data_IF_268585851409
#
_entry.id   IF_268585851409
#
_cell.length_a   1.000
_cell.length_b   1.000
_cell.length_c   1.000
_cell.angle_alpha   90.00
_cell.angle_beta   90.00
_cell.angle_gamma   90.00
#
_symmetry.space_group_name_H-M   'P 1'
#
loop_
_entity.id
_entity.type
_entity.pdbx_description
1 polymer ?
#
# COMPACT_ATOMS: atom_id res chain seq x y z
N UNK A 1 3.82 -7.39 -4.17
CA UNK A 1 5.14 -7.40 -4.48
C UNK A 1 5.22 -8.53 -5.79
N UNK A 2 5.51 -9.83 -5.32
CA UNK A 2 5.54 -10.69 -6.40
C UNK A 2 4.89 -10.57 -7.55
N UNK A 3 3.89 -10.49 -7.60
CA UNK A 3 3.46 -10.39 -8.89
C UNK A 3 3.96 -8.91 -9.60
N UNK A 4 4.05 -8.10 -8.77
CA UNK A 4 4.86 -6.90 -9.61
C UNK A 4 6.27 -7.28 -10.54
N UNK A 5 6.69 -8.09 -9.15
CA UNK A 5 7.83 -8.45 -9.95
C UNK A 5 7.51 -9.44 -11.31
N UNK A 6 6.59 -10.44 -11.32
CA UNK A 6 6.98 -11.27 -11.64
C UNK A 6 6.48 -10.10 -13.60
N UNK A 7 5.39 -9.20 -13.40
CA UNK A 7 5.15 -8.73 -14.87
C UNK A 7 5.84 -7.94 -14.65
N UNK A 8 6.91 -7.09 -14.30
CA UNK A 8 8.05 -6.30 -14.67
C UNK A 8 8.69 -6.98 -15.23
N UNK A 9 9.53 -8.46 -14.80
CA UNK A 9 10.41 -9.28 -15.84
C UNK A 9 9.85 -9.86 -16.68
N UNK A 10 8.16 -10.12 -17.20
CA UNK A 10 7.99 -10.63 -18.11
C UNK A 10 7.61 -9.73 -19.12
N UNK A 11 7.35 -8.23 -19.01
CA UNK A 11 7.30 -7.22 -19.79
C UNK A 11 8.75 -7.29 -20.12
N UNK A 12 9.60 -7.10 -19.37
CA UNK A 12 10.75 -6.73 -19.82
C UNK A 12 11.12 -7.53 -21.16
N UNK A 13 11.56 -9.13 -21.06
CA UNK A 13 11.75 -10.52 -21.60
C UNK A 13 10.97 -10.37 -23.08
N UNK A 14 9.57 -9.67 -22.71
CA UNK A 14 8.91 -9.43 -24.32
C UNK A 14 9.39 -8.29 -25.16
N UNK A 15 10.05 -7.15 -24.56
CA UNK A 15 10.60 -6.29 -25.07
C UNK A 15 9.89 -4.53 -25.49
N UNK A 16 8.87 -5.05 -25.20
CA UNK A 16 7.84 -4.40 -25.16
C UNK A 16 7.52 -2.87 -24.18
N UNK A 17 8.70 -2.05 -23.82
CA UNK A 17 9.07 -0.74 -24.04
C UNK A 17 7.55 0.07 -23.53
N UNK A 18 6.92 0.50 -24.28
CA UNK A 18 5.29 1.00 -23.97
C UNK A 18 4.68 0.50 -22.97
N UNK A 19 4.48 -1.49 -22.94
CA UNK A 19 3.35 -2.04 -21.81
C UNK A 19 4.34 -1.57 -20.52
N UNK A 20 5.93 -1.87 -20.59
CA UNK A 20 6.46 -1.67 -19.28
C UNK A 20 6.45 -0.30 -18.55
N UNK A 21 6.75 0.82 -19.70
CA UNK A 21 6.52 2.72 -19.32
C UNK A 21 4.86 2.50 -18.66
N UNK A 22 3.90 2.01 -19.09
CA UNK A 22 2.80 2.13 -18.72
C UNK A 22 2.51 1.70 -17.16
N UNK A 23 2.82 -0.06 -17.30
CA UNK A 23 2.72 -0.40 -16.54
C UNK A 23 3.66 0.23 -14.78
N UNK A 24 5.06 0.82 -15.03
CA UNK A 24 5.52 0.96 -14.25
C UNK A 24 4.75 2.73 -14.09
N UNK A 25 4.56 3.57 -14.82
CA UNK A 25 3.17 4.53 -14.51
C UNK A 25 2.28 4.35 -13.50
N UNK A 26 1.66 3.19 -13.53
CA UNK A 26 0.43 2.65 -12.77
C UNK A 26 0.69 2.24 -11.28
N UNK A 27 2.48 1.84 -11.26
CA UNK A 27 2.79 1.49 -10.13
C UNK A 27 2.78 2.51 -9.31
N UNK A 28 3.64 3.16 -9.76
CA UNK A 28 3.98 4.66 -9.33
C UNK A 28 2.73 5.57 -8.93
N UNK A 29 1.79 5.35 -9.45
CA UNK A 29 0.25 5.96 -9.05
C UNK A 29 -0.16 4.84 -7.79
N UNK A 30 -0.31 3.85 -7.83
CA UNK A 30 -0.99 2.70 -6.78
C UNK A 30 -0.22 3.34 -5.52
N UNK A 31 0.98 3.18 -5.59
CA UNK A 31 1.92 3.52 -4.59
C UNK A 31 1.44 4.64 -3.50
N UNK A 32 1.46 5.82 -4.73
CA UNK A 32 0.94 7.29 -4.39
C UNK A 32 -0.77 7.22 -3.40
N UNK A 33 -1.43 5.99 -4.23
CA UNK A 33 -2.42 5.66 -3.41
C UNK A 33 -2.66 5.32 -1.94
N UNK A 34 -1.95 4.17 -1.95
CA UNK A 34 -1.35 3.37 -0.85
C UNK A 34 -0.88 4.44 0.20
N UNK A 35 0.15 5.44 -0.27
CA UNK A 35 0.75 6.49 0.77
C UNK A 35 -0.32 7.63 1.34
N UNK A 36 -1.26 7.70 0.39
CA UNK A 36 -2.47 8.45 0.85
C UNK A 36 -3.30 8.01 1.91
N UNK A 37 -3.39 7.01 1.32
CA UNK A 37 -4.74 6.01 2.30
C UNK A 37 -3.94 5.55 3.77
N UNK A 38 -2.41 5.37 3.64
CA UNK A 38 -1.78 5.20 4.87
C UNK A 38 -1.75 6.31 5.73
N UNK A 39 -1.65 7.48 5.47
CA UNK A 39 -1.48 8.99 6.20
C UNK A 39 -3.01 9.60 6.85
N UNK A 40 -3.87 8.98 5.43
CA UNK A 40 -5.23 9.48 6.18
C UNK A 40 -5.99 8.48 7.36
N UNK A 41 -5.22 7.08 7.05
CA UNK A 41 -5.71 6.17 8.20
C UNK A 41 -4.84 7.09 9.59
N UNK A 42 -3.44 7.51 9.70
CA UNK A 42 -2.91 7.74 10.79
C UNK A 42 -3.64 9.16 11.24
N UNK A 43 -4.07 10.35 10.49
CA UNK A 43 -4.60 11.67 11.01
C UNK A 43 -5.96 11.46 11.67
N UNK A 44 -6.94 9.50 11.05
CA UNK A 44 -8.09 9.57 11.69
C UNK A 44 -7.95 9.18 13.44
N UNK A 45 -6.69 8.37 13.05
CA UNK A 45 -5.71 7.69 14.54
C UNK A 45 -5.74 8.46 15.60
N UNK A 46 -5.29 9.76 14.87
CA UNK A 46 -4.69 10.93 16.04
C UNK A 46 -6.13 11.44 16.54
N UNK A 47 -7.06 11.88 15.48
CA UNK A 47 -8.29 12.14 15.82
C UNK A 47 -9.23 11.51 16.60
N UNK A 48 -9.14 10.23 16.60
CA UNK A 48 -9.92 9.32 17.75
C UNK A 48 -9.46 9.07 19.35
N UNK A 49 -7.78 9.47 19.12
CA UNK A 49 -7.02 9.58 20.24
C UNK A 49 -7.50 10.92 21.22
N UNK A 50 -7.93 12.02 20.60
CA UNK A 50 -8.90 13.04 20.86
C UNK A 50 -10.50 12.48 21.84
N UNK A 51 -10.20 13.52 23.11
CA UNK A 51 -11.52 13.91 23.74
C UNK A 51 -12.60 14.98 23.22
N UNK A 52 -12.65 14.50 21.85
CA UNK A 52 -13.85 15.54 21.43
C UNK A 52 -15.44 15.11 21.51
N UNK A 53 -16.62 15.85 22.08
CA UNK A 53 -17.95 15.28 21.89
C UNK A 53 -17.77 14.58 20.73
N UNK A 54 -18.95 13.28 20.48
CA UNK A 54 -19.32 12.94 19.58
C UNK A 54 -19.61 13.19 18.47
N UNK A 55 -20.34 14.28 18.53
CA UNK A 55 -20.35 15.61 16.80
C UNK A 55 -19.37 15.80 16.36
N UNK A 56 -18.89 16.72 17.14
CA UNK A 56 -17.37 17.44 16.73
C UNK A 56 -16.27 16.11 15.95
N UNK A 57 -16.65 15.30 16.78
CA UNK A 57 -15.45 13.43 16.39
C UNK A 57 -16.33 13.55 14.49
N UNK A 58 -17.30 13.33 14.49
CA UNK A 58 -17.69 12.94 13.20
C UNK A 58 -17.99 14.12 12.41
N UNK A 59 -17.99 15.53 12.63
CA UNK A 59 -17.49 16.46 11.86
C UNK A 59 -16.20 16.37 11.37
N UNK A 60 -15.11 16.32 12.21
CA UNK A 60 -13.88 16.16 11.90
C UNK A 60 -13.44 15.24 11.29
N UNK A 61 -14.12 13.42 11.47
CA UNK A 61 -14.20 12.83 10.83
C UNK A 61 -14.52 12.96 9.01
N UNK A 62 -15.78 13.58 8.84
CA UNK A 62 -16.02 13.96 7.62
C UNK A 62 -15.17 14.41 6.63
N UNK A 63 -14.61 15.90 7.20
CA UNK A 63 -13.54 16.89 6.77
C UNK A 63 -12.26 16.23 6.49
N UNK A 64 -12.08 14.97 7.10
CA UNK A 64 -10.61 14.53 6.93
C UNK A 64 -10.88 13.71 5.45
N UNK A 65 -12.31 13.02 5.96
CA UNK A 65 -12.61 12.22 4.50
C UNK A 65 -12.69 13.46 2.77
N UNK A 66 -13.12 14.34 3.47
CA UNK A 66 -13.43 15.57 1.80
C UNK A 66 -12.10 15.63 1.81
N UNK A 67 -10.88 16.13 2.50
CA UNK A 67 -9.79 16.78 1.98
C UNK A 67 -8.84 15.10 0.96
N UNK A 68 -8.93 13.73 2.04
CA UNK A 68 -8.40 12.99 1.38
C UNK A 68 -9.37 12.61 -0.28
N UNK A 69 -10.61 13.11 -0.68
CA UNK A 69 -11.03 13.19 -2.20
C UNK A 69 -10.13 14.34 -2.77
N UNK A 70 -10.77 15.68 -1.92
CA UNK A 70 -10.25 16.18 -2.90
C UNK A 70 -8.35 16.22 -3.35
N UNK A 71 -7.95 15.68 -2.20
CA UNK A 71 -6.56 15.35 -2.35
C UNK A 71 -6.22 14.66 -3.93
N UNK A 72 -7.07 13.11 -3.95
CA UNK A 72 -7.19 12.41 -5.33
C UNK A 72 -7.75 12.86 -6.29
N UNK A 73 -8.76 13.65 -6.22
CA UNK A 73 -9.17 14.07 -7.12
C UNK A 73 -8.08 15.15 -8.36
N UNK A 74 -7.47 15.87 -7.33
CA UNK A 74 -6.61 16.68 -7.93
C UNK A 74 -5.56 15.63 -8.14
N UNK A 75 -4.69 14.99 -7.84
CA UNK A 75 -3.81 14.49 -8.60
C UNK A 75 -4.07 13.53 -9.48
N UNK A 76 -4.85 13.00 -9.53
CA UNK A 76 -5.86 12.20 -10.72
C UNK A 76 -5.72 13.24 -12.07
N UNK A 77 -6.31 14.24 -11.76
CA UNK A 77 -6.86 15.10 -12.98
C UNK A 77 -5.00 15.68 -13.43
N UNK A 78 -4.21 15.77 -12.30
CA UNK A 78 -3.20 16.50 -12.97
C UNK A 78 -1.87 15.83 -13.82
N UNK A 79 -2.07 14.47 -12.75
CA UNK A 79 -1.19 13.48 -13.69
C UNK A 79 -1.85 12.48 -15.02
N UNK A 80 -2.81 12.81 -15.16
CA UNK A 80 -4.09 12.22 -16.15
C UNK A 80 -4.19 10.83 -15.91
N UNK A 81 -3.97 10.41 -14.54
CA UNK A 81 -3.88 9.05 -14.25
C UNK A 81 -5.14 8.16 -14.17
N UNK A 82 -5.48 7.03 -14.16
CA UNK A 82 -6.91 6.10 -14.44
C UNK A 82 -7.50 6.01 -13.27
N UNK A 83 -8.77 6.22 -13.60
CA UNK A 83 -9.61 6.25 -12.47
C UNK A 83 -9.80 4.98 -11.75
N UNK A 84 -9.17 4.16 -11.53
CA UNK A 84 -9.07 2.64 -11.06
C UNK A 84 -9.38 2.84 -9.77
N UNK A 85 -9.23 3.94 -9.03
CA UNK A 85 -9.71 4.08 -7.44
C UNK A 85 -10.61 4.67 -7.25
N UNK A 86 -11.44 5.44 -8.27
CA UNK A 86 -12.58 6.23 -8.10
C UNK A 86 -13.68 5.24 -7.00
N UNK A 87 -14.02 4.50 -7.58
CA UNK A 87 -15.26 3.94 -6.79
C UNK A 87 -14.35 3.64 -5.30
N UNK A 88 -13.60 3.41 -5.02
CA UNK A 88 -13.49 3.11 -3.64
C UNK A 88 -13.02 4.39 -2.91
N UNK A 89 -12.49 5.47 -3.92
CA UNK A 89 -12.30 6.68 -2.63
C UNK A 89 -13.31 7.26 -2.63
N UNK A 90 -14.52 7.31 -3.87
CA UNK A 90 -15.92 7.86 -4.19
C UNK A 90 -16.85 7.29 -3.19
N UNK A 91 -16.18 5.89 -2.75
CA UNK A 91 -17.57 5.19 -2.00
C UNK A 91 -17.72 6.27 -0.25
N UNK A 92 -18.96 5.50 0.91
CA UNK A 92 -18.82 5.61 1.78
C UNK A 92 -17.44 5.84 2.68
N UNK A 93 -17.44 6.75 3.28
CA UNK A 93 -16.01 6.38 4.12
C UNK A 93 -15.77 5.55 5.21
N UNK A 94 -15.07 4.29 5.02
CA UNK A 94 -15.26 2.99 6.13
C UNK A 94 -13.48 2.90 6.75
N UNK A 95 -13.52 3.06 7.86
CA UNK A 95 -12.30 2.77 8.53
C UNK A 95 -11.70 0.90 8.11
N UNK A 96 -12.83 0.32 7.92
CA UNK A 96 -12.69 -1.34 7.25
C UNK A 96 -11.65 -1.05 5.65
N UNK A 97 -12.40 -0.32 5.61
CA UNK A 97 -11.57 -0.30 3.94
C UNK A 97 -10.22 -0.16 3.92
N UNK A 98 -9.97 1.43 4.76
CA UNK A 98 -8.53 1.61 4.85
C UNK A 98 -7.99 0.93 5.63
N UNK A 99 -8.15 0.04 6.77
CA UNK A 99 -7.60 -1.03 7.43
C UNK A 99 -7.48 -2.47 6.64
N UNK A 100 -8.05 -2.32 5.97
CA UNK A 100 -7.47 -3.73 4.69
C UNK A 100 -6.57 -3.43 3.52
N UNK A 101 -6.76 -2.51 3.52
CA UNK A 101 -5.06 -1.83 2.33
C UNK A 101 -3.76 -1.47 3.21
N UNK A 102 -4.11 -0.88 4.49
CA UNK A 102 -2.63 -0.91 5.21
C UNK A 102 -1.99 -2.27 5.60
N UNK A 103 -3.24 -3.00 5.93
CA UNK A 103 -2.68 -4.94 6.74
C UNK A 103 -2.13 -4.94 5.41
N UNK A 104 -2.70 -5.10 3.88
CA UNK A 104 -1.73 -5.67 2.71
C UNK A 104 -0.94 -5.48 2.32
N UNK A 105 -0.71 -3.78 3.00
CA UNK A 105 0.47 -3.29 2.29
C UNK A 105 1.89 -3.25 3.55
N UNK A 106 1.08 -3.02 4.67
CA UNK A 106 2.55 -3.03 5.69
C UNK A 106 3.77 -4.20 5.64
N UNK A 107 4.14 -4.76 5.52
CA UNK A 107 5.01 -5.84 4.96
C UNK A 107 5.60 -6.13 3.92
N UNK A 108 4.84 -5.19 2.79
CA UNK A 108 5.50 -5.45 1.70
C UNK A 108 7.07 -4.77 1.21
N UNK A 109 7.55 -3.87 2.39
CA UNK A 109 9.01 -3.54 2.66
C UNK A 109 9.72 -4.90 3.02
N UNK A 110 9.22 -5.22 4.28
CA UNK A 110 10.25 -6.40 4.43
C UNK A 110 10.68 -7.25 3.62
N UNK A 111 9.31 -8.01 2.57
CA UNK A 111 9.01 -8.92 1.63
C UNK A 111 9.85 -8.33 0.65
N UNK A 112 9.79 -7.15 0.05
CA UNK A 112 11.08 -6.83 -0.84
C UNK A 112 12.73 -7.07 -0.30
N UNK A 113 12.82 -6.69 0.80
CA UNK A 113 14.08 -6.18 1.16
C UNK A 113 14.41 -7.80 1.60
N UNK A 114 13.93 -8.75 1.88
CA UNK A 114 14.07 -10.18 1.95
C UNK A 114 14.07 -10.92 0.48
N UNK A 115 14.14 -10.42 -0.71
CA UNK A 115 14.06 -10.79 -2.07
C UNK A 115 15.32 -10.37 -2.57
N UNK A 116 16.34 -9.23 -1.93
CA UNK A 116 17.26 -8.44 -2.15
C UNK A 116 18.12 -9.58 -1.76
N UNK A 117 17.85 -10.08 -0.44
CA UNK A 117 18.85 -10.37 0.27
C UNK A 117 19.02 -12.19 -0.06
N UNK A 118 17.96 -12.40 -1.27
CA UNK A 118 17.74 -13.91 -1.62
C UNK A 118 18.65 -13.77 -3.39
N UNK A 119 19.54 -12.71 -3.30
CA UNK A 119 20.05 -12.32 -4.67
C UNK A 119 19.19 -12.06 -5.57
N UNK A 120 17.54 -11.68 -5.70
CA UNK A 120 16.54 -11.27 -6.24
C UNK A 120 15.92 -13.07 -7.20
N UNK A 121 16.57 -14.20 -6.46
CA UNK A 121 16.15 -14.71 -7.27
C UNK A 121 14.86 -15.63 -5.89
N UNK A 122 13.61 -15.89 -6.99
CA UNK A 122 12.38 -16.34 -6.09
C UNK A 122 12.37 -17.72 -5.68
N UNK A 123 13.70 -18.66 -6.33
CA UNK A 123 13.03 -19.89 -5.55
C UNK A 123 13.77 -19.46 -4.14
N UNK A 124 15.22 -19.18 -3.66
CA UNK A 124 15.57 -18.90 -2.68
C UNK A 124 15.08 -17.78 -1.49
N UNK A 125 14.32 -16.93 -2.73
CA UNK A 125 13.38 -16.39 -1.82
C UNK A 125 11.92 -17.33 -1.11
N UNK A 126 11.39 -17.52 -1.86
CA UNK A 126 9.67 -18.70 -1.71
C UNK A 126 10.68 -19.69 -0.52
N UNK A 127 11.54 -20.09 -0.32
CA UNK A 127 12.01 -20.78 0.46
C UNK A 127 12.25 -20.33 1.87
N UNK A 128 13.09 -18.83 1.76
CA UNK A 128 12.74 -18.24 3.33
C UNK A 128 11.36 -17.15 3.51
N UNK A 129 10.24 -16.87 2.44
CA UNK A 129 8.88 -16.85 3.07
C UNK A 129 8.25 -18.35 3.79
N UNK A 130 8.70 -19.74 3.31
CA UNK A 130 8.34 -20.54 3.69
C UNK A 130 8.54 -21.16 5.55
N UNK A 131 10.29 -20.28 5.28
CA UNK A 131 10.50 -20.78 6.77
C UNK A 131 9.80 -19.47 8.05
N UNK A 132 9.17 -18.55 7.80
CA UNK A 132 8.49 -17.58 8.28
C UNK A 132 7.51 -18.04 8.54
N UNK A 133 6.29 -19.03 7.44
CA UNK A 133 5.19 -19.84 8.03
C UNK A 133 5.98 -20.45 8.77
N UNK A 134 6.65 -21.25 9.49
CA UNK A 134 7.07 -22.13 10.19
C UNK A 134 7.58 -21.98 11.81
N UNK A 135 7.93 -20.68 12.38
CA UNK A 135 7.46 -20.06 13.42
C UNK A 135 6.77 -19.60 13.92
N UNK A 136 6.72 -18.72 15.14
CA UNK A 136 4.83 -18.76 15.87
C UNK A 136 4.84 -17.45 15.37
N UNK A 137 3.42 -16.80 15.44
CA UNK A 137 2.86 -15.19 14.69
C UNK A 137 4.02 -14.46 15.61
N UNK A 138 4.58 -14.41 16.71
CA UNK A 138 5.23 -13.37 17.11
C UNK A 138 6.53 -13.20 16.68
N UNK A 139 7.30 -14.45 16.73
CA UNK A 139 8.34 -14.43 15.88
C UNK A 139 8.37 -14.31 14.34
N UNK A 140 7.92 -14.66 13.94
CA UNK A 140 7.18 -13.93 12.98
C UNK A 140 7.00 -12.47 12.14
N UNK A 141 6.37 -12.06 13.06
CA UNK A 141 5.96 -10.61 13.18
C UNK A 141 7.57 -9.34 13.33
N UNK A 142 8.35 -10.44 14.64
CA UNK A 142 9.83 -9.30 15.01
C UNK A 142 10.47 -9.44 13.68
N UNK A 143 10.71 -10.98 12.94
CA UNK A 143 11.51 -11.29 12.05
C UNK A 143 11.02 -10.00 11.03
N UNK A 144 9.20 -10.06 10.37
CA UNK A 144 9.23 -8.78 10.01
C UNK A 144 9.50 -7.14 9.80
N UNK A 145 9.54 -7.37 11.20
CA UNK A 145 9.65 -5.99 11.50
C UNK A 145 11.42 -5.50 11.58
N UNK A 146 12.18 -6.27 11.87
CA UNK A 146 13.98 -6.40 11.90
C UNK A 146 14.05 -6.24 10.02
N UNK A 147 13.49 -6.93 9.02
CA UNK A 147 13.93 -6.98 7.79
C UNK A 147 13.37 -5.21 7.18
N UNK A 148 11.91 -5.16 8.33
CA UNK A 148 11.52 -3.51 7.65
C UNK A 148 12.37 -2.23 8.42
N UNK A 149 13.83 -2.77 9.26
CA UNK A 149 14.69 -1.80 9.80
C UNK A 149 16.17 -1.38 9.14
N UNK A 150 16.40 -2.58 7.99
CA UNK A 150 17.64 -2.43 7.20
C UNK A 150 17.44 -1.85 5.87
#
# INVERSE_FOLDING_TARGET
FVEEEGVHRWLTSRGDKGALAAYQSSRVWRSWVVNQVTAHRTSLGDLYATKFAPEIMRKQKRLLFARFRERYERERSAGQHPGTWDHWVGGEPNNAKLNAIVTYQQFVPAFQHLFELSGSKFPIFLDKVRALGDVTPAERLDRLVKLMSL
#
